data_IF_948851383534
#
_entry.id   IF_948851383534
#
_cell.length_a   1.000
_cell.length_b   1.000
_cell.length_c   1.000
_cell.angle_alpha   90.00
_cell.angle_beta   90.00
_cell.angle_gamma   90.00
#
_symmetry.space_group_name_H-M   'P 1'
#
loop_
_entity.id
_entity.type
_entity.pdbx_description
1 polymer ?
#
# COMPACT_ATOMS: atom_id res chain seq x y z
N UNK A 1 -6.05 -16.26 17.26
CA UNK A 1 -5.76 -16.00 16.05
C UNK A 1 -4.88 -17.75 15.87
N UNK A 2 -5.72 -17.71 14.51
CA UNK A 2 -5.08 -19.28 14.00
C UNK A 2 -3.98 -18.79 12.82
N UNK A 3 -2.69 -20.01 12.93
CA UNK A 3 -1.90 -19.86 12.24
C UNK A 3 -2.25 -20.95 10.78
N UNK A 4 -2.43 -20.55 9.14
CA UNK A 4 -2.90 -21.40 8.52
C UNK A 4 -1.54 -22.10 7.63
N UNK A 5 -0.89 -21.49 7.49
CA UNK A 5 0.68 -21.74 6.49
C UNK A 5 2.03 -21.33 7.12
N UNK A 6 3.15 -22.18 7.11
CA UNK A 6 4.19 -21.57 7.17
C UNK A 6 5.34 -22.30 6.02
N UNK A 7 6.04 -21.25 5.67
CA UNK A 7 7.48 -21.65 4.95
C UNK A 7 8.35 -21.03 4.95
N UNK A 8 9.76 -21.69 5.29
CA UNK A 8 11.47 -21.14 5.52
C UNK A 8 11.35 -20.63 4.06
N UNK A 9 11.98 -19.38 4.04
CA UNK A 9 11.81 -18.63 3.06
C UNK A 9 12.71 -17.04 3.03
N UNK A 10 14.31 -17.50 2.52
CA UNK A 10 15.43 -16.36 3.05
C UNK A 10 16.04 -16.25 4.24
N UNK A 11 16.00 -17.70 5.04
CA UNK A 11 16.17 -17.63 6.14
C UNK A 11 15.34 -16.99 7.17
N UNK A 12 14.22 -16.26 7.04
CA UNK A 12 13.21 -16.13 7.55
C UNK A 12 11.29 -16.90 7.59
N UNK A 13 10.61 -16.40 7.96
CA UNK A 13 9.39 -17.35 7.53
C UNK A 13 8.34 -16.74 6.88
N UNK A 14 7.80 -17.09 6.17
CA UNK A 14 6.73 -16.32 5.06
C UNK A 14 5.66 -17.54 6.03
N UNK A 15 4.40 -16.62 7.01
CA UNK A 15 3.44 -17.54 7.48
C UNK A 15 2.23 -16.46 7.10
N UNK A 16 1.02 -17.56 7.15
CA UNK A 16 -0.13 -16.82 7.01
C UNK A 16 -1.07 -17.16 8.28
N UNK A 17 -1.71 -16.39 8.58
CA UNK A 17 -2.77 -16.76 9.70
C UNK A 17 -3.86 -15.72 9.32
N UNK A 18 -5.53 -16.45 10.17
CA UNK A 18 -6.35 -16.43 10.20
C UNK A 18 -6.83 -15.40 11.55
N UNK A 19 -7.62 -14.34 12.08
CA UNK A 19 -8.14 -14.24 12.76
C UNK A 19 -9.32 -13.39 12.84
N UNK A 20 -10.51 -13.17 13.94
CA UNK A 20 -11.28 -12.38 13.53
C UNK A 20 -11.58 -11.10 13.87
N UNK A 21 -11.83 -10.44 13.00
CA UNK A 21 -11.35 -8.71 12.58
C UNK A 21 -13.00 -8.20 13.28
N UNK A 22 -12.38 -7.29 14.28
CA UNK A 22 -13.98 -6.39 15.39
C UNK A 22 -14.50 -5.69 14.28
N UNK A 23 -13.70 -4.72 13.49
CA UNK A 23 -13.36 -3.71 12.70
C UNK A 23 -14.33 -4.35 11.67
N UNK A 24 -14.57 -5.35 10.73
CA UNK A 24 -14.83 -5.87 9.80
C UNK A 24 -16.11 -7.06 9.77
N UNK A 25 -16.21 -7.29 11.25
CA UNK A 25 -17.41 -8.36 11.80
C UNK A 25 -16.92 -9.88 10.92
N UNK A 26 -16.12 -10.09 10.79
CA UNK A 26 -15.88 -11.55 9.67
C UNK A 26 -14.47 -11.77 9.97
N UNK A 27 -13.99 -12.79 9.61
CA UNK A 27 -12.70 -13.75 9.75
C UNK A 27 -11.69 -13.81 8.55
N UNK A 28 -11.01 -12.95 8.94
CA UNK A 28 -9.31 -12.40 8.03
C UNK A 28 -8.47 -13.13 7.91
N UNK A 29 -7.91 -12.81 6.32
CA UNK A 29 -6.83 -13.50 6.98
C UNK A 29 -5.69 -12.65 6.25
N UNK A 30 -4.44 -12.28 6.28
CA UNK A 30 -3.43 -11.66 6.36
C UNK A 30 -2.15 -12.87 6.47
N UNK A 31 -1.29 -12.34 5.51
CA UNK A 31 -0.10 -13.19 5.58
C UNK A 31 1.01 -12.21 5.84
N UNK A 32 2.38 -12.58 6.57
CA UNK A 32 3.69 -11.82 7.12
C UNK A 32 4.68 -12.75 6.85
N UNK A 33 5.50 -11.51 6.32
CA UNK A 33 7.10 -12.08 5.94
C UNK A 33 7.94 -12.08 7.53
N UNK A 34 8.63 -12.45 8.26
CA UNK A 34 9.43 -12.64 9.44
C UNK A 34 10.61 -12.74 9.10
N UNK A 35 11.91 -11.62 8.71
CA UNK A 35 12.97 -11.49 8.44
C UNK A 35 13.93 -12.55 10.23
N UNK A 36 15.09 -12.93 9.10
CA UNK A 36 15.85 -13.64 9.68
C UNK A 36 16.31 -12.71 10.97
N UNK A 37 16.55 -13.18 12.44
CA UNK A 37 16.55 -12.62 13.24
C UNK A 37 18.03 -11.85 13.32
N UNK A 38 18.16 -10.84 13.64
CA UNK A 38 19.28 -9.98 12.86
C UNK A 38 20.46 -9.31 14.84
N UNK A 39 18.92 -9.32 15.38
CA UNK A 39 19.33 -8.43 16.56
C UNK A 39 18.44 -8.66 17.85
N UNK A 40 18.76 -8.04 19.02
CA UNK A 40 17.55 -8.01 20.26
C UNK A 40 16.16 -7.13 20.22
N UNK A 41 16.43 -6.27 18.72
CA UNK A 41 15.37 -5.52 18.76
C UNK A 41 14.29 -5.55 17.53
N UNK A 42 12.81 -5.55 18.26
CA UNK A 42 11.86 -5.77 17.22
C UNK A 42 12.11 -5.04 15.85
N UNK A 43 11.94 -5.55 14.74
CA UNK A 43 11.93 -5.11 13.02
C UNK A 43 11.15 -4.12 12.91
N UNK A 44 11.28 -3.11 11.99
CA UNK A 44 10.37 -2.41 11.46
C UNK A 44 9.37 -2.74 10.69
N UNK A 45 8.63 -2.25 10.32
CA UNK A 45 6.89 -2.99 9.83
C UNK A 45 6.74 -2.26 8.48
N UNK A 46 6.84 -3.24 7.46
CA UNK A 46 6.10 -2.27 6.22
C UNK A 46 4.95 -3.05 5.83
N UNK A 47 3.67 -2.55 5.38
CA UNK A 47 2.69 -2.97 5.27
C UNK A 47 2.09 -2.91 3.67
N UNK A 48 2.03 -4.04 3.04
CA UNK A 48 1.67 -4.00 1.90
C UNK A 48 0.12 -4.27 1.63
N UNK A 49 -0.45 -3.28 0.73
CA UNK A 49 -1.81 -3.20 0.56
C UNK A 49 -2.23 -3.60 -1.21
N UNK A 50 -2.55 -4.83 -1.40
CA UNK A 50 -2.93 -5.15 -2.49
C UNK A 50 -4.01 -4.60 -3.85
N UNK A 51 -4.10 -4.58 -4.90
CA UNK A 51 -5.18 -3.78 -5.52
C UNK A 51 -6.51 -4.94 -5.73
N UNK A 52 -7.23 -4.68 -6.61
CA UNK A 52 -8.46 -5.37 -7.09
C UNK A 52 -8.33 -6.43 -7.49
N UNK A 53 -9.28 -7.33 -7.27
CA UNK A 53 -9.08 -8.75 -7.72
C UNK A 53 -8.38 -9.25 -6.86
N UNK A 54 -6.94 -8.77 -5.84
CA UNK A 54 -6.51 -9.55 -4.82
C UNK A 54 -6.35 -10.45 -3.68
N UNK A 55 -5.78 -11.14 -2.88
CA UNK A 55 -5.39 -11.34 -1.76
C UNK A 55 -4.31 -11.15 -1.22
N UNK A 56 -4.12 -11.76 0.16
CA UNK A 56 -3.08 -11.91 1.02
C UNK A 56 -1.77 -12.45 0.21
N UNK A 57 -1.71 -13.24 -0.82
CA UNK A 57 -0.95 -14.32 -1.48
C UNK A 57 -0.23 -14.08 -2.36
N UNK A 58 -0.92 -13.15 -3.21
CA UNK A 58 -0.47 -12.45 -4.74
C UNK A 58 0.33 -11.68 -4.50
N UNK A 59 1.17 -10.56 -3.50
CA UNK A 59 2.42 -10.15 -3.11
C UNK A 59 3.54 -11.05 -2.70
N UNK A 60 3.03 -12.03 -1.91
CA UNK A 60 3.62 -13.18 -1.55
C UNK A 60 4.34 -13.52 -2.74
N UNK A 61 3.34 -14.42 -3.04
CA UNK A 61 3.97 -15.35 -4.52
C UNK A 61 4.47 -14.68 -5.60
N UNK A 62 4.33 -13.46 -5.80
CA UNK A 62 4.76 -12.79 -7.46
C UNK A 62 5.29 -11.56 -7.00
N UNK A 63 5.49 -10.98 -6.23
CA UNK A 63 6.45 -10.05 -6.30
C UNK A 63 8.15 -10.01 -5.66
N UNK A 64 8.46 -11.32 -5.24
CA UNK A 64 9.99 -11.47 -5.13
C UNK A 64 10.59 -10.06 -3.75
N UNK A 65 9.85 -9.94 -3.18
CA UNK A 65 9.98 -9.04 -2.19
C UNK A 65 11.33 -9.75 -1.02
N UNK A 66 10.71 -11.16 -0.40
CA UNK A 66 11.26 -11.74 0.40
C UNK A 66 12.83 -11.47 0.74
N UNK A 67 13.62 -11.44 -0.35
CA UNK A 67 14.93 -11.38 -0.36
C UNK A 67 15.36 -10.59 0.30
N UNK A 68 15.02 -9.39 -0.40
CA UNK A 68 15.67 -7.85 -0.04
C UNK A 68 15.19 -7.62 1.09
N UNK A 69 13.88 -8.01 1.59
CA UNK A 69 13.36 -8.03 2.59
C UNK A 69 14.25 -8.77 4.01
N UNK A 70 14.57 -9.31 3.76
CA UNK A 70 15.64 -10.18 4.51
C UNK A 70 16.94 -9.79 4.73
N UNK A 71 17.69 -9.21 3.88
CA UNK A 71 18.45 -8.89 3.59
C UNK A 71 18.64 -7.07 4.82
N UNK A 72 17.16 -6.21 4.67
CA UNK A 72 17.09 -5.10 5.34
C UNK A 72 16.70 -5.46 6.79
N UNK A 73 15.92 -6.61 6.75
CA UNK A 73 15.43 -6.55 8.54
C UNK A 73 14.42 -6.01 8.44
N UNK A 74 13.81 -6.32 7.50
CA UNK A 74 11.80 -5.65 7.20
C UNK A 74 10.84 -7.12 7.37
N UNK A 75 10.12 -6.64 8.85
CA UNK A 75 8.53 -7.39 7.87
C UNK A 75 7.86 -6.77 7.36
N UNK A 76 6.77 -7.50 6.47
CA UNK A 76 6.24 -7.59 5.58
C UNK A 76 4.54 -8.00 5.94
N UNK A 77 3.80 -7.12 6.14
CA UNK A 77 2.54 -7.85 6.20
C UNK A 77 1.77 -7.01 5.26
N UNK A 78 0.61 -8.45 4.94
CA UNK A 78 0.18 -8.24 3.64
C UNK A 78 -1.20 -8.47 3.97
N UNK A 79 -2.33 -7.81 4.33
CA UNK A 79 -3.64 -8.29 4.64
C UNK A 79 -4.37 -8.47 3.64
N UNK A 80 -5.37 -9.37 3.29
CA UNK A 80 -6.72 -8.94 2.36
C UNK A 80 -7.08 -7.62 1.74
N UNK A 81 -7.36 -7.80 0.88
CA UNK A 81 -8.44 -6.43 -0.02
C UNK A 81 -9.65 -5.94 0.53
N UNK A 82 -10.40 -7.39 1.09
CA UNK A 82 -12.03 -6.93 1.48
C UNK A 82 -11.85 -8.28 2.61
N UNK A 83 -13.19 -7.57 3.03
CA UNK A 83 -14.00 -8.73 4.32
C UNK A 83 -14.50 -10.19 2.73
N UNK A 84 -14.73 -10.95 4.24
CA UNK A 84 -14.67 -12.31 3.51
C UNK A 84 -15.69 -13.41 3.93
N UNK A 85 -16.24 -14.08 3.42
CA UNK A 85 -17.08 -14.94 3.57
C UNK A 85 -18.83 -14.54 3.39
N UNK A 86 -20.16 -15.43 3.98
CA UNK A 86 -21.45 -16.17 3.10
C UNK A 86 -22.05 -14.94 3.45
N UNK A 87 -21.87 -14.01 4.60
CA UNK A 87 -22.45 -12.61 5.29
C UNK A 87 -21.79 -11.79 4.90
N UNK A 88 -20.79 -11.31 4.13
CA UNK A 88 -20.17 -10.52 3.27
C UNK A 88 -20.97 -10.38 1.97
N UNK A 89 -21.26 -8.90 1.49
CA UNK A 89 -21.61 -8.92 0.61
C UNK A 89 -20.41 -8.95 -0.83
N UNK A 90 -21.21 -9.86 -1.67
CA UNK A 90 -20.43 -10.75 -2.78
C UNK A 90 -20.39 -10.27 -4.27
N UNK A 91 -19.49 -8.94 -4.10
CA UNK A 91 -19.75 -7.92 -5.57
C UNK A 91 -18.40 -8.11 -6.13
N UNK A 92 -18.33 -8.17 -7.23
CA UNK A 92 -17.38 -8.29 -8.09
C UNK A 92 -16.80 -6.28 -8.45
N UNK A 93 -17.72 -5.76 -8.41
CA UNK A 93 -17.57 -4.43 -7.72
C UNK A 93 -17.47 -3.42 -6.91
N UNK A 94 -16.73 -4.17 -5.90
CA UNK A 94 -16.41 -3.76 -4.52
C UNK A 94 -15.10 -4.39 -3.73
N UNK A 95 -14.31 -4.68 -5.06
CA UNK A 95 -12.71 -5.11 -4.50
C UNK A 95 -12.16 -3.79 -4.26
N UNK A 96 -12.09 -2.55 -4.34
CA UNK A 96 -11.37 -1.37 -3.88
C UNK A 96 -11.41 -1.10 -2.65
N UNK A 97 -10.06 -1.80 -1.79
CA UNK A 97 -9.63 -1.02 -0.80
C UNK A 97 -8.68 0.01 -0.72
N UNK A 98 -8.99 0.52 0.39
CA UNK A 98 -8.25 1.68 0.45
C UNK A 98 -6.57 2.01 0.20
N UNK A 99 -6.12 2.96 -0.98
CA UNK A 99 -4.67 2.74 -0.89
C UNK A 99 -3.86 3.46 0.14
N UNK A 100 -2.59 2.99 -0.11
CA UNK A 100 -1.56 3.55 1.07
C UNK A 100 -1.57 4.54 0.71
N UNK A 101 -1.15 5.53 0.15
CA UNK A 101 -1.95 6.86 0.04
C UNK A 101 -2.41 7.59 1.01
N UNK A 102 -3.85 7.49 1.07
CA UNK A 102 -5.16 7.42 1.70
C UNK A 102 -4.81 7.12 3.00
N UNK A 103 -3.86 6.11 3.20
CA UNK A 103 -3.61 5.15 4.72
C UNK A 103 -2.75 6.15 5.42
N UNK A 104 -1.82 7.10 4.99
CA UNK A 104 -0.66 7.81 5.27
C UNK A 104 -1.05 9.20 5.03
N UNK A 105 -1.55 10.03 4.20
CA UNK A 105 -2.58 11.35 4.69
C UNK A 105 -3.34 11.26 5.57
N UNK A 106 -4.56 9.73 5.41
CA UNK A 106 -5.12 10.47 6.81
C UNK A 106 -4.86 9.91 8.31
N UNK A 107 -3.28 9.96 8.46
CA UNK A 107 -2.62 9.50 9.58
C UNK A 107 -1.26 9.97 10.04
N UNK A 108 -0.98 11.48 9.67
CA UNK A 108 -0.03 12.23 10.00
C UNK A 108 0.84 11.51 10.88
N UNK A 109 2.22 11.22 11.37
CA UNK A 109 3.15 10.93 12.44
C UNK A 109 2.45 9.75 12.77
N UNK A 110 1.73 8.21 11.77
CA UNK A 110 2.17 6.93 12.46
C UNK A 110 2.33 6.11 11.07
N UNK A 111 3.15 7.01 10.14
CA UNK A 111 4.44 6.49 8.85
C UNK A 111 5.26 7.50 8.39
N UNK A 112 6.35 6.33 8.39
CA UNK A 112 7.41 7.56 8.05
C UNK A 112 8.05 7.18 6.81
N UNK A 113 7.07 6.84 5.90
CA UNK A 113 7.18 6.88 4.39
C UNK A 113 6.43 5.64 4.02
N UNK A 114 6.13 6.42 2.60
CA UNK A 114 4.66 5.87 1.94
C UNK A 114 5.52 5.82 0.38
N UNK A 115 5.16 4.47 -0.43
CA UNK A 115 5.06 4.17 -1.82
C UNK A 115 3.87 3.27 -2.57
N UNK A 116 3.57 3.47 -3.61
CA UNK A 116 3.01 2.99 -4.29
C UNK A 116 3.18 2.18 -5.79
N UNK A 117 2.46 1.56 -6.04
CA UNK A 117 2.60 0.74 -7.85
C UNK A 117 1.34 1.44 -8.56
N UNK A 118 1.63 1.50 -9.71
CA UNK A 118 0.19 2.42 -10.29
C UNK A 118 -0.63 2.52 -9.59
N UNK A 119 -0.82 3.85 -8.53
CA UNK A 119 -1.85 4.16 -7.92
C UNK A 119 -3.07 4.43 -8.62
N UNK A 120 -4.69 4.35 -7.78
CA UNK A 120 -5.60 5.17 -8.40
C UNK A 120 -5.40 6.66 -6.97
N UNK A 121 -4.95 7.38 -8.07
CA UNK A 121 -4.72 8.73 -6.71
C UNK A 121 -5.63 10.06 -6.76
N UNK A 122 -6.77 9.90 -7.87
CA UNK A 122 -7.67 10.87 -8.08
C UNK A 122 -9.34 10.34 -8.39
N UNK A 123 -9.46 8.77 -6.95
CA UNK A 123 -10.77 8.14 -7.27
C UNK A 123 -11.95 9.23 -7.44
N UNK A 124 -12.30 10.41 -6.73
CA UNK A 124 -12.89 11.18 -7.07
C UNK A 124 -13.44 11.08 -7.78
N UNK A 125 -12.97 11.34 -9.39
CA UNK A 125 -12.81 12.11 -10.07
C UNK A 125 -12.80 10.71 -11.36
N UNK A 126 -12.35 9.69 -11.20
CA UNK A 126 -12.67 8.47 -12.43
C UNK A 126 -13.29 7.16 -12.08
N UNK A 127 -13.57 6.62 -13.20
CA UNK A 127 -14.98 5.44 -13.27
C UNK A 127 -14.38 4.89 -12.50
N UNK A 128 -13.30 3.95 -11.91
CA UNK A 128 -13.40 2.57 -10.43
C UNK A 128 -13.98 3.75 -9.74
N UNK A 129 -13.64 5.00 -9.24
CA UNK A 129 -13.52 5.08 -8.24
C UNK A 129 -14.39 5.71 -7.37
N UNK A 130 -15.03 6.52 -8.66
CA UNK A 130 -16.49 6.79 -8.29
C UNK A 130 -17.48 6.04 -8.89
N UNK A 131 -17.39 4.95 -8.89
CA UNK A 131 -18.14 3.70 -8.88
C UNK A 131 -18.19 3.14 -7.23
N UNK A 132 -17.18 2.79 -7.06
CA UNK A 132 -17.02 2.45 -5.33
C UNK A 132 -17.20 3.10 -4.53
N UNK A 133 -17.01 4.90 -4.50
CA UNK A 133 -17.52 5.99 -4.17
C UNK A 133 -19.03 5.90 -3.14
N UNK A 134 -19.15 5.84 -4.42
CA UNK A 134 -20.70 6.14 -4.88
C UNK A 134 -21.67 4.90 -4.03
N UNK A 135 -20.93 3.63 -3.81
CA UNK A 135 -21.23 2.16 -3.41
C UNK A 135 -21.11 2.82 -2.21
N UNK A 136 -19.98 3.02 -1.35
CA UNK A 136 -19.84 2.97 -0.23
C UNK A 136 -19.95 3.86 0.57
N UNK A 137 -20.18 5.06 -0.19
CA UNK A 137 -20.28 6.44 0.45
C UNK A 137 -21.41 7.42 0.20
N UNK A 138 -22.30 6.47 -1.07
CA UNK A 138 -23.46 7.50 -1.62
C UNK A 138 -22.85 8.37 -2.35
N UNK A 139 -24.40 9.05 -3.08
CA UNK A 139 -23.97 10.30 -4.20
C UNK A 139 -23.86 11.58 -3.85
N UNK A 140 -23.59 11.70 -2.44
CA UNK A 140 -22.75 13.02 -1.84
C UNK A 140 -21.30 12.76 -2.42
N UNK A 141 -21.27 13.51 -3.32
CA UNK A 141 -19.66 13.86 -3.35
C UNK A 141 -18.44 14.45 -2.72
N UNK A 142 -19.13 15.28 -1.71
CA UNK A 142 -18.24 15.94 -1.20
C UNK A 142 -17.77 14.93 -0.06
N UNK A 143 -18.23 13.66 0.19
CA UNK A 143 -18.14 13.13 1.02
C UNK A 143 -17.09 12.24 0.53
N UNK A 144 -16.76 12.01 -0.83
CA UNK A 144 -15.39 11.90 -1.00
C UNK A 144 -14.46 12.49 -0.84
N UNK A 145 -14.52 13.28 -0.68
CA UNK A 145 -13.09 14.12 -0.98
C UNK A 145 -12.11 13.40 0.33
N UNK A 146 -12.46 13.27 1.27
CA UNK A 146 -11.92 12.24 2.41
C UNK A 146 -11.09 11.08 1.81
N UNK A 147 -11.60 10.24 0.75
CA UNK A 147 -10.92 9.02 0.19
C UNK A 147 -10.23 9.41 -0.88
N UNK A 148 -9.97 10.67 -1.32
CA UNK A 148 -9.10 10.88 -2.83
C UNK A 148 -7.78 11.59 -2.13
N UNK A 149 -6.48 10.57 -2.23
CA UNK A 149 -5.03 11.27 -2.37
C UNK A 149 -4.95 12.65 -2.87
N UNK A 150 -5.24 12.66 -3.87
CA UNK A 150 -5.32 14.50 -4.40
C UNK A 150 -5.72 15.92 -3.66
N UNK A 151 -6.93 15.20 -3.13
CA UNK A 151 -7.88 16.09 -2.34
C UNK A 151 -6.61 15.77 -0.99
N UNK A 152 -6.75 14.67 -0.29
CA UNK A 152 -6.03 14.74 1.33
C UNK A 152 -4.59 15.72 1.07
N UNK A 153 -3.98 15.43 -0.40
CA UNK A 153 -2.64 16.06 0.21
C UNK A 153 -2.49 17.79 -0.35
N UNK A 154 -3.48 18.21 -0.66
CA UNK A 154 -4.09 19.77 -0.58
C UNK A 154 -4.32 20.32 -0.09
N UNK A 155 -4.98 19.01 0.91
CA UNK A 155 -5.52 19.67 2.34
C UNK A 155 -4.40 19.57 3.30
N UNK A 156 -3.57 18.96 3.40
CA UNK A 156 -2.33 18.50 3.96
C UNK A 156 -1.74 19.84 4.65
N UNK A 157 -1.33 19.64 5.81
CA UNK A 157 -0.05 21.05 6.28
C UNK A 157 0.90 20.28 6.37
N UNK A 158 2.44 21.25 5.85
CA UNK A 158 3.81 21.25 5.86
C UNK A 158 4.22 19.99 6.90
N UNK A 159 3.69 20.03 7.61
CA UNK A 159 4.39 19.24 9.11
C UNK A 159 4.31 17.74 8.68
N UNK A 160 2.72 17.76 8.19
CA UNK A 160 2.00 16.22 7.99
C UNK A 160 2.72 15.77 6.85
N UNK A 161 3.77 15.93 5.75
CA UNK A 161 4.36 15.84 5.17
C UNK A 161 5.23 14.44 5.10
N UNK A 162 5.53 13.30 4.87
CA UNK A 162 6.32 12.31 4.62
C UNK A 162 6.72 12.05 3.23
N UNK A 163 8.25 11.32 3.22
CA UNK A 163 8.47 11.19 1.57
C UNK A 163 7.31 10.09 1.06
N UNK A 164 7.13 10.27 -0.26
CA UNK A 164 6.44 9.51 -1.65
C UNK A 164 7.44 9.29 -2.37
N UNK A 165 7.24 7.72 -2.74
CA UNK A 165 7.74 7.33 -4.02
C UNK A 165 6.48 6.79 -4.78
N UNK A 166 6.78 6.89 -5.71
CA UNK A 166 5.63 6.32 -7.08
C UNK A 166 6.31 6.14 -8.28
N UNK A 167 5.87 4.64 -8.38
CA UNK A 167 6.43 3.66 -9.93
C UNK A 167 4.59 3.37 -11.08
N UNK A 168 5.13 4.21 -11.87
CA UNK A 168 3.74 3.85 -12.83
C UNK A 168 4.52 3.61 -14.18
N UNK A 169 4.12 2.18 -15.03
CA UNK A 169 4.79 1.73 -15.83
C UNK A 169 3.73 2.68 -16.96
N UNK A 170 4.38 3.16 -18.23
CA UNK A 170 3.80 4.08 -19.33
C UNK A 170 3.03 3.12 -20.28
N UNK A 171 3.09 1.79 -20.06
CA UNK A 171 2.48 0.87 -21.05
C UNK A 171 1.33 0.35 -20.41
N UNK A 172 0.85 0.92 -18.93
CA UNK A 172 -0.18 0.41 -18.48
C UNK A 172 -1.79 0.68 -19.15
N UNK A 173 -2.63 -0.02 -18.98
CA UNK A 173 -3.10 0.12 -20.06
C UNK A 173 -4.68 0.95 -19.01
N UNK A 174 -4.29 1.48 -17.97
CA UNK A 174 -5.04 2.14 -16.87
C UNK A 174 -4.76 3.24 -17.06
N UNK A 175 -3.26 3.86 -17.20
CA UNK A 175 -2.68 4.99 -17.02
C UNK A 175 -3.93 6.16 -16.94
N UNK A 176 -3.91 6.19 -18.29
CA UNK A 176 -5.03 7.59 -18.65
C UNK A 176 -6.37 7.78 -17.50
N UNK A 177 -6.92 6.56 -17.67
CA UNK A 177 -8.70 6.77 -17.34
C UNK A 177 -9.04 6.32 -15.72
N UNK A 178 -7.49 5.70 -15.26
CA UNK A 178 -8.17 5.55 -13.68
C UNK A 178 -6.84 6.01 -13.08
N UNK A 179 -5.39 5.70 -13.32
CA UNK A 179 -4.30 6.34 -12.57
C UNK A 179 -4.34 7.41 -12.23
N UNK A 180 -3.90 8.29 -13.43
CA UNK A 180 -3.99 9.57 -13.17
C UNK A 180 -2.98 10.29 -12.36
N UNK A 181 -1.61 9.55 -12.34
CA UNK A 181 -0.32 10.15 -11.63
C UNK A 181 0.14 11.49 -11.90
N UNK A 182 -0.02 12.29 -12.96
CA UNK A 182 0.27 13.48 -13.31
C UNK A 182 -0.65 14.59 -12.32
N UNK A 183 -1.74 13.83 -11.68
CA UNK A 183 -2.34 15.00 -11.37
C UNK A 183 -2.23 15.25 -9.42
N UNK A 184 -1.35 14.17 -9.12
CA UNK A 184 -0.87 13.44 -8.16
C UNK A 184 0.48 14.55 -7.68
N UNK A 185 1.67 14.37 -8.96
CA UNK A 185 2.66 14.76 -8.78
C UNK A 185 1.96 17.02 -8.94
N UNK A 186 1.03 16.50 -9.93
CA UNK A 186 0.49 18.56 -9.38
C UNK A 186 0.58 18.91 -8.04
N UNK A 187 -0.66 18.21 -7.16
CA UNK A 187 -1.04 18.36 -5.94
C UNK A 187 0.60 18.36 -4.95
N UNK A 188 1.47 17.36 -5.28
CA UNK A 188 2.62 17.63 -4.29
C UNK A 188 3.51 18.90 -5.11
N UNK A 189 3.36 19.53 -5.68
CA UNK A 189 4.07 20.49 -6.49
C UNK A 189 3.06 21.74 -5.38
N UNK A 190 2.16 22.07 -5.96
CA UNK A 190 1.30 22.18 -5.22
C UNK A 190 1.35 22.96 -3.07
N UNK A 191 1.81 22.00 -2.68
CA UNK A 191 2.28 21.63 -1.31
C UNK A 191 3.74 21.62 -0.81
N UNK A 192 4.31 21.48 -1.85
CA UNK A 192 5.71 21.01 -1.74
C UNK A 192 6.04 19.79 -1.07
N UNK A 193 5.51 18.95 -1.44
CA UNK A 193 5.12 17.40 -0.57
C UNK A 193 6.29 16.86 -1.53
N UNK A 194 7.75 15.93 -0.50
CA UNK A 194 8.57 15.29 -0.96
C UNK A 194 7.98 13.99 -1.60
N UNK A 195 8.05 14.46 -2.69
CA UNK A 195 7.61 13.30 -3.73
C UNK A 195 8.22 12.51 -5.09
N UNK A 196 8.57 11.53 -5.13
CA UNK A 196 9.31 11.41 -6.38
C UNK A 196 8.53 10.46 -7.39
N UNK A 197 8.11 10.65 -8.58
CA UNK A 197 6.86 9.98 -9.58
C UNK A 197 8.26 9.72 -10.61
N UNK A 198 8.11 8.36 -10.75
CA UNK A 198 9.01 7.54 -11.58
C UNK A 198 8.01 6.77 -12.65
N UNK A 199 8.30 7.44 -14.20
CA UNK A 199 7.89 7.02 -15.03
C UNK A 199 8.31 5.69 -15.56
N UNK A 200 8.17 4.05 -16.16
CA UNK A 200 8.69 3.21 -16.47
C UNK A 200 8.13 2.51 -17.79
N UNK A 201 9.55 2.78 -18.36
CA UNK A 201 9.20 2.58 -19.70
C UNK A 201 8.63 1.06 -20.21
N UNK A 202 7.76 0.53 -21.15
CA UNK A 202 7.52 -0.41 -21.70
C UNK A 202 7.00 -1.34 -20.84
N UNK A 203 6.88 -0.54 -19.35
CA UNK A 203 6.12 -1.26 -17.63
C UNK A 203 4.53 -1.36 -17.89
N UNK A 204 3.86 -2.40 -17.70
CA UNK A 204 2.26 -2.75 -17.35
C UNK A 204 1.95 -2.19 -16.01
N UNK A 205 1.04 -2.98 -15.65
CA UNK A 205 0.02 -3.16 -14.53
C UNK A 205 0.24 -4.52 -13.89
N UNK A 206 1.06 -5.34 -14.32
CA UNK A 206 1.06 -6.60 -13.76
C UNK A 206 2.40 -6.52 -12.47
N UNK A 207 2.15 -8.04 -11.96
CA UNK A 207 3.37 -8.51 -10.86
C UNK A 207 4.67 -7.98 -11.44
N UNK A 208 4.97 -8.34 -12.64
CA UNK A 208 6.28 -8.37 -13.30
C UNK A 208 6.96 -6.87 -13.15
N UNK A 209 6.41 -5.96 -13.50
CA UNK A 209 6.25 -4.48 -13.32
C UNK A 209 6.43 -4.46 -11.51
N UNK A 210 5.94 -4.79 -11.21
CA UNK A 210 6.06 -4.46 -9.70
C UNK A 210 7.31 -5.56 -9.11
N UNK A 211 7.82 -6.83 -9.24
CA UNK A 211 8.60 -7.99 -9.17
C UNK A 211 9.97 -6.63 -9.69
N UNK A 212 9.76 -6.30 -10.74
CA UNK A 212 10.98 -5.50 -11.35
C UNK A 212 11.53 -4.11 -10.00
N UNK A 213 11.01 -3.65 -9.14
CA UNK A 213 11.12 -2.49 -8.92
C UNK A 213 10.83 -2.17 -6.76
N UNK A 214 10.00 -3.22 -6.86
CA UNK A 214 9.97 -3.82 -5.48
C UNK A 214 11.22 -3.76 -4.71
N UNK A 215 12.49 -4.07 -5.36
CA UNK A 215 13.61 -3.85 -4.30
C UNK A 215 13.88 -2.29 -3.95
N UNK A 216 13.61 -1.60 -4.67
CA UNK A 216 14.06 0.48 -5.16
C UNK A 216 12.93 0.44 -4.50
N UNK A 217 11.42 0.34 -3.86
CA UNK A 217 10.83 0.54 -2.91
C UNK A 217 10.92 -0.20 -0.98
N UNK A 218 11.91 -1.33 -1.23
CA UNK A 218 12.41 -1.86 -0.07
C UNK A 218 13.52 -0.86 0.63
N UNK A 219 14.15 -0.56 -0.50
CA UNK A 219 15.48 0.06 0.05
C UNK A 219 15.48 2.02 0.51
N UNK A 220 14.00 2.49 -0.20
CA UNK A 220 13.25 3.61 -0.18
C UNK A 220 13.36 3.51 1.11
N UNK A 221 11.98 2.50 1.69
CA UNK A 221 11.66 2.59 3.04
C UNK A 221 12.37 2.38 3.92
N UNK A 222 13.47 1.74 4.16
CA UNK A 222 14.58 0.68 4.76
C UNK A 222 15.38 2.21 4.99
N UNK A 223 15.40 3.33 4.48
CA UNK A 223 16.11 4.64 4.73
C UNK A 223 15.10 5.97 5.93
N UNK A 224 13.84 5.21 5.74
CA UNK A 224 12.91 6.65 6.87
C UNK A 224 12.44 5.42 7.76
N UNK A 225 12.61 4.03 7.78
CA UNK A 225 12.39 3.14 9.27
C UNK A 225 13.96 3.08 9.94
N UNK A 226 15.11 3.69 9.50
CA UNK A 226 16.28 3.55 10.09
C UNK A 226 16.91 4.93 10.76
N UNK A 227 16.25 5.91 9.92
CA UNK A 227 16.45 7.40 10.67
C UNK A 227 15.75 7.47 12.41
N UNK A 228 14.62 7.16 12.45
CA UNK A 228 13.93 7.23 13.93
C UNK A 228 14.67 6.41 15.18
N UNK A 229 15.68 5.39 14.55
CA UNK A 229 16.39 4.80 15.56
C UNK A 229 17.76 5.55 16.01
N UNK A 230 18.16 6.60 15.60
CA UNK A 230 19.77 7.33 15.96
C UNK A 230 18.74 8.43 16.19
N UNK A 231 17.74 8.55 16.88
CA UNK A 231 17.11 9.79 17.26
C UNK A 231 16.37 10.03 18.72
N UNK A 232 16.27 9.05 18.81
CA UNK A 232 15.71 8.70 20.40
C UNK A 232 17.14 8.34 21.70
N UNK A 233 17.20 9.64 22.12
CA UNK A 233 18.38 9.57 23.48
C UNK A 233 18.35 8.67 24.53
N UNK A 234 18.86 8.01 24.76
CA UNK A 234 18.67 7.31 26.41
C UNK A 234 19.19 7.63 27.19
#
# INVERSE_FOLDING_TARGET
MEMLEEHRCFGGWQQRWRHHAATLNCAMTFSIFLPPTQDNEPPPVLYWLSGLTCNDENFTTKAGAQRIAAELGIVLVMPDTSPRGEQVADDSGYDLGHGALIMALKNPGKYTSVSAFAPIVNPSRVPWGIKALTAYLGEDESAWTEWDSCELMLASQPQDAIPVLIDQGDSDQFLADQLQPAVLAEAARQTAWPMTLRIQPGYDHSYYFIASFIEDHLRFHARYLRDERETSPT
#
